data_IF_571354456898
#
_entry.id   IF_571354456898
#
_cell.length_a   1.000
_cell.length_b   1.000
_cell.length_c   1.000
_cell.angle_alpha   90.00
_cell.angle_beta   90.00
_cell.angle_gamma   90.00
#
_symmetry.space_group_name_H-M   'P 1'
#
loop_
_entity.id
_entity.type
_entity.pdbx_description
1 polymer ?
#
# COMPACT_ATOMS: atom_id res chain seq x y z
N UNK A 1 -2.63 2.31 20.16
CA UNK A 1 -2.95 0.59 19.72
C UNK A 1 -4.33 0.15 19.53
N UNK A 2 -3.85 -0.79 18.02
CA UNK A 2 -4.59 -1.03 17.25
C UNK A 2 -5.48 -2.04 17.70
N UNK A 3 -6.94 -2.26 17.60
CA UNK A 3 -8.02 -2.95 18.32
C UNK A 3 -8.12 -4.04 17.18
N UNK A 4 -8.66 -5.52 17.46
CA UNK A 4 -8.50 -6.19 15.68
C UNK A 4 -8.06 -6.44 14.89
N UNK A 5 -8.43 -6.42 14.09
CA UNK A 5 -7.45 -6.69 12.52
C UNK A 5 -6.14 -7.16 12.92
N UNK A 6 -6.19 -8.50 13.32
CA UNK A 6 -5.23 -9.65 13.75
C UNK A 6 -4.63 -10.09 12.86
N UNK A 7 -5.55 -10.68 11.26
CA UNK A 7 -4.57 -10.88 10.83
C UNK A 7 -4.00 -9.69 9.60
N UNK A 8 -4.76 -8.88 9.35
CA UNK A 8 -4.34 -7.50 8.89
C UNK A 8 -2.78 -6.83 9.29
N UNK A 9 -2.72 -6.86 10.59
CA UNK A 9 -1.69 -6.47 11.38
C UNK A 9 -0.20 -7.91 11.50
N UNK A 10 -0.48 -9.23 11.14
CA UNK A 10 0.44 -9.78 10.87
C UNK A 10 0.80 -9.71 9.75
N UNK A 11 0.03 -9.85 9.02
CA UNK A 11 0.58 -9.43 7.22
C UNK A 11 1.59 -8.18 7.47
N UNK A 12 1.16 -7.10 8.30
CA UNK A 12 2.07 -6.10 7.46
C UNK A 12 2.86 -5.85 8.56
N UNK A 13 3.00 -6.80 9.48
CA UNK A 13 4.10 -7.04 10.30
C UNK A 13 5.14 -7.34 10.12
N UNK A 14 5.02 -8.67 8.91
CA UNK A 14 5.49 -9.77 8.44
C UNK A 14 6.49 -8.52 7.01
N UNK A 15 5.59 -8.00 6.01
CA UNK A 15 6.16 -7.18 4.85
C UNK A 15 6.94 -5.97 5.50
N UNK A 16 6.34 -5.71 6.32
CA UNK A 16 7.46 -4.39 7.23
C UNK A 16 8.60 -5.04 7.64
N UNK A 17 8.65 -6.25 8.06
CA UNK A 17 10.05 -6.87 8.36
C UNK A 17 11.12 -7.35 7.56
N UNK A 18 10.04 -7.36 6.39
CA UNK A 18 10.59 -8.26 5.06
C UNK A 18 11.50 -6.83 4.31
N UNK A 19 10.88 -5.95 4.77
CA UNK A 19 11.28 -4.37 3.72
C UNK A 19 12.46 -3.72 4.26
N UNK A 20 12.61 -4.25 6.02
CA UNK A 20 14.01 -3.57 6.79
C UNK A 20 14.90 -4.85 6.53
N UNK A 21 14.68 -6.01 6.62
CA UNK A 21 15.67 -6.83 6.81
C UNK A 21 16.33 -6.84 5.34
N UNK A 22 15.39 -6.52 4.02
CA UNK A 22 16.12 -6.13 2.67
C UNK A 22 17.32 -4.72 2.80
N UNK A 23 16.45 -3.86 3.44
CA UNK A 23 17.23 -3.01 3.82
C UNK A 23 18.80 -3.07 4.15
N UNK A 24 18.78 -3.99 5.55
CA UNK A 24 20.16 -4.32 6.44
C UNK A 24 20.62 -4.86 5.00
N UNK A 25 20.72 -5.81 4.39
CA UNK A 25 21.15 -6.61 3.43
C UNK A 25 21.87 -6.50 2.30
N UNK A 26 21.13 -4.57 1.82
CA UNK A 26 21.64 -3.92 0.71
C UNK A 26 22.94 -3.46 1.44
N UNK A 27 22.29 -2.89 2.63
CA UNK A 27 23.76 -2.27 3.13
C UNK A 27 24.75 -3.15 3.47
N UNK A 28 25.17 -4.09 4.09
CA UNK A 28 25.77 -5.11 4.21
C UNK A 28 26.55 -5.84 3.39
N UNK A 29 26.07 -6.16 2.10
CA UNK A 29 26.87 -6.45 0.70
C UNK A 29 27.77 -5.41 0.19
N UNK A 30 27.70 -4.09 0.78
CA UNK A 30 28.89 -3.44 0.72
C UNK A 30 30.27 -3.71 2.31
N UNK A 31 29.89 -4.53 2.93
CA UNK A 31 30.78 -4.92 3.89
C UNK A 31 30.61 -6.34 3.80
N UNK A 32 31.94 -6.96 3.89
CA UNK A 32 32.29 -7.83 3.77
C UNK A 32 32.19 -9.51 4.94
N UNK A 33 30.68 -9.21 4.85
CA UNK A 33 29.92 -10.29 6.06
C UNK A 33 28.76 -10.84 5.58
N UNK A 34 28.11 -11.66 4.70
CA UNK A 34 27.34 -11.99 5.02
C UNK A 34 26.36 -12.61 5.92
N UNK A 35 25.93 -12.16 6.71
CA UNK A 35 24.55 -12.61 7.70
C UNK A 35 24.02 -13.85 6.85
N UNK A 36 23.91 -14.34 5.43
CA UNK A 36 23.50 -16.01 5.33
C UNK A 36 24.41 -16.91 4.73
N UNK A 37 24.35 -17.43 6.16
CA UNK A 37 25.51 -18.49 6.15
C UNK A 37 25.43 -20.22 4.59
N UNK A 38 23.88 -19.71 3.88
CA UNK A 38 23.65 -20.96 3.11
C UNK A 38 23.49 -19.99 1.79
N UNK A 39 24.80 -20.96 0.84
CA UNK A 39 25.63 -20.32 -0.12
C UNK A 39 23.98 -20.50 -1.16
N UNK A 40 23.09 -20.93 -0.86
CA UNK A 40 22.14 -20.89 -2.00
C UNK A 40 21.85 -19.88 -1.99
N UNK A 41 21.26 -19.44 -0.64
CA UNK A 41 20.40 -18.08 -0.06
C UNK A 41 21.59 -16.40 -0.57
N UNK A 42 22.68 -16.65 -1.14
CA UNK A 42 23.40 -15.19 -1.14
C UNK A 42 23.00 -15.01 -2.65
N UNK A 43 22.24 -15.34 -3.43
CA UNK A 43 21.50 -15.46 -4.63
C UNK A 43 20.05 -15.07 -4.85
N UNK A 44 19.29 -14.81 -3.31
CA UNK A 44 18.39 -14.15 -3.13
C UNK A 44 17.92 -13.21 -3.29
N UNK A 45 17.49 -11.92 -4.65
CA UNK A 45 16.84 -10.61 -4.09
C UNK A 45 15.97 -10.59 -3.56
N UNK A 46 15.81 -10.21 -2.71
CA UNK A 46 14.35 -10.16 -1.90
C UNK A 46 13.87 -8.55 -2.60
N UNK A 47 12.55 -8.80 -3.14
CA UNK A 47 12.16 -7.34 -3.57
C UNK A 47 11.39 -6.74 -2.86
N UNK A 48 11.06 -5.52 -3.19
CA UNK A 48 9.75 -4.65 -2.73
C UNK A 48 8.81 -5.35 -2.02
N UNK A 49 8.19 -5.05 -1.08
CA UNK A 49 7.48 -5.67 -0.24
C UNK A 49 6.32 -4.59 -0.18
N UNK A 50 5.69 -4.07 -1.52
CA UNK A 50 4.61 -2.78 -0.94
C UNK A 50 3.68 -3.66 -0.89
N UNK A 51 2.13 -2.90 0.30
CA UNK A 51 1.04 -3.04 0.91
C UNK A 51 -0.44 -2.42 0.40
N UNK A 52 -1.17 -3.53 0.12
CA UNK A 52 -2.50 -2.85 -0.60
C UNK A 52 -2.97 -3.68 0.76
N UNK A 53 -4.04 -2.35 1.03
CA UNK A 53 -5.18 -2.59 2.56
C UNK A 53 -6.47 -2.24 1.82
N UNK A 54 -7.20 -3.69 2.02
CA UNK A 54 -8.36 -3.76 1.56
C UNK A 54 -9.54 -3.44 2.47
N UNK A 55 -10.18 -3.04 2.87
CA UNK A 55 -11.32 -2.85 4.20
C UNK A 55 -12.33 -1.42 4.02
N UNK A 56 -13.55 -2.11 4.54
CA UNK A 56 -14.48 -0.37 4.71
C UNK A 56 -13.95 0.40 5.42
N UNK A 57 -14.62 2.14 4.62
CA UNK A 57 -14.00 2.72 5.28
C UNK A 57 -14.18 3.08 7.17
N UNK A 58 -13.35 3.54 7.76
CA UNK A 58 -13.56 3.64 9.77
C UNK A 58 -12.55 2.28 10.16
N UNK A 59 -12.56 1.31 9.10
CA UNK A 59 -11.89 -0.08 10.06
C UNK A 59 -10.51 0.43 10.27
N UNK A 60 -9.53 1.44 10.51
CA UNK A 60 -8.42 1.63 10.88
C UNK A 60 -7.28 1.53 9.73
N UNK A 61 -7.31 1.41 8.76
CA UNK A 61 -6.54 1.39 7.60
C UNK A 61 -5.01 2.12 8.04
N UNK A 62 -5.44 3.53 7.80
CA UNK A 62 -4.33 4.85 7.87
C UNK A 62 -3.90 4.78 9.19
N UNK A 63 -4.73 4.43 10.63
CA UNK A 63 -3.94 4.53 12.17
C UNK A 63 -3.35 3.16 12.28
N UNK A 64 -3.25 1.73 11.34
CA UNK A 64 -2.82 0.61 11.49
C UNK A 64 -1.26 0.98 11.03
N UNK A 65 -1.56 1.70 9.39
CA UNK A 65 -0.15 1.95 9.30
C UNK A 65 0.61 3.24 9.58
N UNK A 66 -0.21 3.93 10.36
CA UNK A 66 0.83 5.19 11.01
C UNK A 66 1.34 4.12 12.21
N UNK A 67 1.14 3.85 13.31
CA UNK A 67 0.92 3.07 14.38
C UNK A 67 2.24 2.05 14.13
N UNK A 68 2.08 1.43 12.53
CA UNK A 68 3.30 0.43 12.53
C UNK A 68 4.38 1.27 12.21
N UNK A 69 4.74 2.49 11.23
CA UNK A 69 5.66 3.31 11.24
C UNK A 69 6.53 3.79 12.57
N UNK A 70 5.66 3.65 13.27
CA UNK A 70 6.09 4.47 15.16
C UNK A 70 6.60 3.49 15.95
N UNK A 71 6.19 2.15 15.44
CA UNK A 71 6.60 1.16 16.07
C UNK A 71 7.91 1.21 15.83
N UNK A 72 8.26 0.93 14.18
CA UNK A 72 9.14 0.61 13.57
C UNK A 72 10.78 2.34 13.59
N UNK A 73 9.94 3.50 14.13
CA UNK A 73 10.84 4.51 14.38
C UNK A 73 11.16 4.85 12.96
N UNK A 74 10.81 5.26 11.78
CA UNK A 74 10.87 5.63 10.86
C UNK A 74 9.61 6.88 10.15
N UNK A 75 10.34 7.59 9.46
CA UNK A 75 9.63 8.48 8.75
C UNK A 75 7.85 7.94 8.36
N UNK A 76 6.72 9.06 8.62
CA UNK A 76 5.83 8.72 7.94
C UNK A 76 4.96 9.79 7.55
N UNK A 77 4.82 9.65 6.20
CA UNK A 77 3.79 10.57 5.37
C UNK A 77 2.29 9.99 5.19
N UNK A 78 1.37 10.47 4.61
CA UNK A 78 -0.08 10.29 4.43
C UNK A 78 -0.25 11.28 3.22
N UNK A 79 -0.74 10.60 1.78
CA UNK A 79 -1.76 11.48 1.24
C UNK A 79 -2.48 10.30 0.87
N UNK A 80 -3.62 11.65 0.16
CA UNK A 80 -4.53 11.16 -0.87
C UNK A 80 -4.92 10.70 -2.19
N UNK A 81 -5.01 9.67 -2.82
CA UNK A 81 -4.47 9.41 -4.18
C UNK A 81 -5.41 10.61 -5.23
N UNK A 82 -6.79 10.86 -4.25
CA UNK A 82 -7.67 11.42 -5.02
C UNK A 82 -7.23 12.83 -5.40
N UNK A 83 -6.50 13.37 -4.76
CA UNK A 83 -5.95 14.83 -4.55
C UNK A 83 -4.90 14.91 -5.72
N UNK A 84 -4.24 13.79 -5.87
CA UNK A 84 -2.99 13.94 -6.96
C UNK A 84 -3.24 13.51 -8.61
N UNK A 85 -2.66 14.29 -9.44
CA UNK A 85 -2.51 14.80 -10.58
C UNK A 85 -1.12 14.46 -11.38
N UNK A 86 -1.20 14.28 -12.52
CA UNK A 86 -0.27 13.84 -13.61
C UNK A 86 0.57 15.26 -13.19
N UNK A 87 2.03 15.47 -13.36
CA UNK A 87 2.40 16.62 -13.62
C UNK A 87 2.43 17.58 -14.68
N UNK A 88 2.05 18.57 -14.63
CA UNK A 88 1.38 20.16 -15.52
C UNK A 88 0.13 19.59 -15.37
N UNK A 89 -0.84 19.57 -14.67
CA UNK A 89 -2.56 19.85 -14.62
C UNK A 89 -2.58 20.62 -13.18
N UNK A 90 -3.89 20.86 -12.96
CA UNK A 90 -4.39 21.49 -11.57
C UNK A 90 -4.42 20.52 -10.42
N UNK A 91 -3.69 20.03 -9.48
CA UNK A 91 -3.72 19.28 -8.14
C UNK A 91 -2.45 19.13 -7.71
N UNK A 92 -2.16 17.84 -6.64
CA UNK A 92 -0.65 18.02 -6.00
C UNK A 92 -0.22 16.99 -6.84
N UNK A 93 0.90 17.04 -7.04
CA UNK A 93 1.96 16.59 -7.93
C UNK A 93 2.34 15.80 -7.22
N UNK A 94 2.46 14.49 -7.63
CA UNK A 94 2.76 12.66 -6.95
C UNK A 94 3.95 13.11 -6.23
N UNK A 95 5.16 13.90 -6.67
CA UNK A 95 6.34 14.44 -6.07
C UNK A 95 5.99 15.30 -4.42
N UNK A 96 5.07 15.92 -4.66
CA UNK A 96 4.61 16.64 -3.33
C UNK A 96 4.32 15.52 -1.93
N UNK A 97 3.70 14.26 -2.29
CA UNK A 97 3.93 13.48 -1.60
C UNK A 97 5.05 12.86 -0.26
N UNK A 98 6.43 12.80 -1.30
CA UNK A 98 7.62 12.71 -0.90
C UNK A 98 8.60 14.19 -0.48
N UNK A 99 7.79 15.25 -0.60
CA UNK A 99 8.07 16.49 0.66
C UNK A 99 7.26 16.25 1.87
N UNK A 100 5.99 15.75 2.01
CA UNK A 100 5.50 15.21 3.15
C UNK A 100 5.94 14.64 3.72
N UNK A 101 7.06 13.51 3.46
CA UNK A 101 7.60 12.34 3.98
C UNK A 101 9.21 12.90 4.56
N UNK A 102 9.72 14.19 3.49
CA UNK A 102 10.81 14.36 4.03
C UNK A 102 10.61 15.62 4.96
N UNK A 103 9.62 16.44 4.98
CA UNK A 103 8.99 17.20 6.31
C UNK A 103 9.14 16.15 7.35
N UNK A 104 8.62 15.12 7.36
CA UNK A 104 8.24 14.17 8.53
C UNK A 104 9.56 13.42 9.29
N UNK A 105 10.38 13.26 8.35
CA UNK A 105 11.88 13.40 8.73
C UNK A 105 13.03 14.42 9.18
N UNK A 106 12.13 15.82 9.25
CA UNK A 106 12.77 16.70 9.49
C UNK A 106 14.03 17.50 8.52
N UNK A 107 13.58 16.72 7.48
CA UNK A 107 14.56 17.23 6.23
C UNK A 107 15.90 16.50 6.08
N UNK A 108 15.87 15.66 6.75
CA UNK A 108 16.89 14.70 6.99
C UNK A 108 16.42 13.53 5.28
N UNK A 109 17.51 13.70 4.46
CA UNK A 109 16.86 12.86 3.15
C UNK A 109 17.04 11.45 2.92
N UNK A 110 18.48 10.96 3.70
CA UNK A 110 18.50 9.81 4.35
C UNK A 110 17.76 8.69 4.58
N UNK A 111 17.17 9.71 6.03
CA UNK A 111 15.95 9.41 6.63
C UNK A 111 14.80 8.89 6.01
N UNK A 112 14.28 10.10 5.84
CA UNK A 112 12.83 10.41 4.48
C UNK A 112 12.81 8.93 3.63
N UNK A 113 14.26 8.83 2.66
CA UNK A 113 14.49 7.74 1.90
C UNK A 113 13.95 6.00 2.45
N UNK A 114 13.61 6.13 3.50
CA UNK A 114 13.65 4.53 4.08
C UNK A 114 12.35 4.77 5.11
N UNK A 115 11.41 5.93 4.73
CA UNK A 115 10.35 6.31 5.58
C UNK A 115 9.00 4.93 4.91
N UNK A 116 7.82 5.35 5.60
CA UNK A 116 6.75 4.60 5.25
C UNK A 116 5.69 5.87 4.41
N UNK A 117 5.11 5.55 3.05
CA UNK A 117 4.10 6.74 2.86
C UNK A 117 2.79 5.45 2.55
N UNK A 118 1.39 6.31 3.10
CA UNK A 118 0.55 5.47 3.20
C UNK A 118 -0.39 6.52 1.96
N UNK A 119 -0.71 5.58 1.12
CA UNK A 119 -1.80 6.47 -0.19
C UNK A 119 -3.08 5.76 0.33
N UNK A 120 -3.21 6.68 0.81
CA UNK A 120 -5.52 6.51 1.14
C UNK A 120 -6.02 6.54 -0.09
N UNK A 121 -7.49 5.96 -0.43
CA UNK A 121 -8.36 5.85 -1.15
C UNK A 121 -7.63 5.52 -3.06
N UNK A 122 -7.04 4.61 -2.72
CA UNK A 122 -6.07 4.51 -3.97
C UNK A 122 -7.44 3.86 -5.04
N UNK A 123 -7.96 3.32 -4.83
CA UNK A 123 -9.55 2.55 -5.08
C UNK A 123 -10.26 3.51 -6.14
N UNK A 124 -10.53 4.53 -5.70
CA UNK A 124 -10.69 6.06 -6.60
C UNK A 124 -10.09 5.99 -8.16
N UNK A 125 -9.19 5.71 -8.30
CA UNK A 125 -8.30 6.05 -9.50
C UNK A 125 -8.89 4.29 -10.11
N UNK A 126 -9.08 3.49 -9.49
CA UNK A 126 -9.70 2.70 -10.25
C UNK A 126 -11.44 2.16 -10.96
N UNK A 127 -12.26 2.97 -10.19
CA UNK A 127 -13.81 2.56 -10.62
C UNK A 127 -14.43 3.84 -11.35
N UNK A 128 -14.85 3.68 -12.56
CA UNK A 128 -15.86 4.05 -13.59
C UNK A 128 -15.75 4.37 -14.54
N UNK A 129 -16.67 3.80 -15.73
CA UNK A 129 -16.78 4.31 -16.75
C UNK A 129 -17.73 5.69 -17.26
N UNK A 130 -17.01 6.39 -17.02
CA UNK A 130 -16.97 8.06 -17.00
C UNK A 130 -16.53 8.88 -18.25
N UNK A 131 -16.85 9.00 -19.14
CA UNK A 131 -16.38 9.51 -20.17
C UNK A 131 -15.32 10.74 -19.93
N UNK A 132 -14.36 10.67 -19.86
CA UNK A 132 -13.86 12.37 -19.66
C UNK A 132 -12.54 12.11 -19.03
N UNK A 133 -12.90 11.38 -17.86
CA UNK A 133 -12.22 10.94 -16.18
C UNK A 133 -11.12 9.98 -16.50
N UNK A 134 -11.25 9.10 -17.03
CA UNK A 134 -10.86 7.80 -17.16
C UNK A 134 -9.13 7.96 -17.68
N UNK A 135 -8.95 9.20 -18.83
CA UNK A 135 -7.36 9.31 -18.74
C UNK A 135 -6.28 9.67 -17.93
N UNK A 136 -7.21 10.81 -17.12
CA UNK A 136 -6.66 11.62 -15.84
C UNK A 136 -6.03 10.76 -14.79
N UNK A 137 -7.04 9.78 -14.53
CA UNK A 137 -6.93 8.30 -13.26
C UNK A 137 -5.95 7.73 -13.73
N UNK A 138 -5.80 7.11 -14.85
CA UNK A 138 -4.90 6.42 -15.96
C UNK A 138 -3.29 6.98 -15.73
N UNK A 139 -3.10 8.63 -16.07
CA UNK A 139 -2.23 8.66 -15.74
C UNK A 139 -1.53 8.83 -14.44
N UNK A 140 -2.23 9.30 -13.00
CA UNK A 140 -1.98 9.31 -11.48
C UNK A 140 -1.53 8.07 -11.61
N UNK A 141 -1.89 6.59 -11.77
CA UNK A 141 -1.72 5.28 -11.81
C UNK A 141 -0.27 5.10 -12.06
N UNK A 142 -0.24 5.53 -13.46
CA UNK A 142 1.34 4.82 -14.12
C UNK A 142 2.54 6.11 -13.46
N UNK A 143 1.75 7.28 -12.74
CA UNK A 143 2.68 8.33 -12.18
C UNK A 143 3.20 7.50 -10.78
N UNK A 144 2.24 7.35 -9.97
CA UNK A 144 2.52 6.34 -8.86
C UNK A 144 2.95 5.21 -9.27
N UNK A 145 2.90 4.65 -10.12
CA UNK A 145 3.65 3.34 -10.65
C UNK A 145 5.12 3.77 -10.54
N UNK A 146 5.80 4.43 -11.02
CA UNK A 146 6.85 4.61 -11.43
C UNK A 146 7.57 5.27 -9.76
N UNK A 147 6.74 6.05 -9.29
CA UNK A 147 7.60 6.32 -8.21
C UNK A 147 7.38 4.74 -6.56
N UNK A 148 6.66 4.18 -7.08
CA UNK A 148 6.60 3.18 -6.30
C UNK A 148 7.28 2.21 -6.96
N UNK A 149 7.64 1.97 -8.14
CA UNK A 149 9.01 1.04 -8.19
C UNK A 149 10.35 1.28 -8.04
N UNK A 150 10.32 2.38 -7.49
CA UNK A 150 11.98 3.13 -7.29
C UNK A 150 12.27 3.81 -8.58
N UNK A 151 12.18 4.69 -8.10
CA UNK A 151 13.16 6.34 -8.81
C UNK A 151 13.60 7.40 -8.07
N UNK A 152 14.32 8.04 -8.89
CA UNK A 152 14.75 9.58 -8.33
C UNK A 152 14.12 10.73 -8.65
N UNK A 153 13.10 10.98 -7.87
CA UNK A 153 11.88 12.07 -8.02
C UNK A 153 13.33 13.63 -7.57
N UNK A 154 12.67 14.57 -8.19
CA UNK A 154 13.00 15.63 -8.19
C UNK A 154 11.93 16.87 -6.90
N UNK A 155 12.14 16.44 -6.25
CA UNK A 155 11.14 16.91 -4.81
C UNK A 155 11.87 18.62 -4.56
N UNK A 156 10.72 19.84 -5.09
CA UNK A 156 10.87 20.90 -4.94
C UNK A 156 10.90 21.20 -3.43
N UNK A 157 12.03 22.39 -2.86
CA UNK A 157 11.89 22.74 -1.33
C UNK A 157 11.04 23.25 -0.59
N UNK A 158 10.16 24.12 -1.48
CA UNK A 158 8.82 24.88 -1.78
C UNK A 158 7.60 24.18 -1.36
N UNK A 159 7.75 22.81 -1.19
CA UNK A 159 6.72 21.89 -1.54
C UNK A 159 5.11 21.90 -2.09
N UNK A 160 5.44 22.16 -3.61
CA UNK A 160 4.26 22.01 -4.51
C UNK A 160 4.52 22.43 -5.89
N UNK A 161 4.90 23.74 -5.84
CA UNK A 161 5.11 24.71 -6.72
C UNK A 161 6.60 24.74 -7.21
N UNK A 162 6.83 24.20 -8.29
CA UNK A 162 8.40 24.33 -9.22
C UNK A 162 8.68 25.94 -9.27
N UNK A 163 9.12 26.37 -8.66
CA UNK A 163 9.58 28.38 -8.61
C UNK A 163 10.53 28.33 -9.80
N UNK A 164 10.74 28.43 -10.77
CA UNK A 164 11.82 28.91 -11.59
C UNK A 164 12.81 29.13 -10.99
N UNK A 165 14.29 28.59 -11.10
CA UNK A 165 15.71 28.88 -10.50
C UNK A 165 15.47 28.17 -9.03
N UNK A 166 14.82 27.29 -8.43
CA UNK A 166 15.12 26.94 -7.53
C UNK A 166 15.53 25.37 -7.34
N UNK A 167 16.75 24.80 -6.99
CA UNK A 167 17.08 23.83 -6.79
C UNK A 167 16.78 22.60 -5.99
N UNK A 168 15.76 21.65 -6.98
CA UNK A 168 15.18 20.64 -6.25
C UNK A 168 16.38 19.32 -5.31
N UNK A 169 15.35 18.67 -4.79
CA UNK A 169 16.46 17.62 -3.83
C UNK A 169 15.72 16.21 -4.84
N UNK A 170 16.94 15.99 -4.78
CA UNK A 170 16.96 14.39 -5.39
C UNK A 170 16.76 13.85 -4.45
N UNK A 171 15.26 12.78 -4.71
CA UNK A 171 15.25 12.04 -3.74
C UNK A 171 14.74 10.65 -4.36
N UNK A 172 15.41 9.71 -3.90
CA UNK A 172 15.59 8.31 -4.30
C UNK A 172 14.30 7.58 -3.62
N UNK A 173 13.31 6.86 -4.23
CA UNK A 173 11.93 6.09 -3.80
C UNK A 173 11.99 4.45 -3.54
N UNK A 174 13.45 4.22 -4.09
CA UNK A 174 13.50 2.67 -4.28
C UNK A 174 13.47 2.23 -2.58
N UNK A 175 13.95 2.56 -1.64
CA UNK A 175 14.03 2.59 -0.16
C UNK A 175 12.74 2.66 0.56
N UNK A 176 11.75 3.89 -0.02
CA UNK A 176 10.50 3.58 0.52
C UNK A 176 9.51 2.79 0.46
N UNK A 177 9.03 2.47 1.52
CA UNK A 177 7.54 1.74 1.68
C UNK A 177 6.68 1.97 1.70
N UNK A 178 5.97 1.80 0.16
CA UNK A 178 4.36 2.25 -0.09
C UNK A 178 3.59 1.40 0.45
N UNK A 179 2.65 2.05 1.24
CA UNK A 179 1.33 1.25 1.83
C UNK A 179 -0.09 1.85 1.02
N UNK A 180 -0.79 1.35 0.14
CA UNK A 180 -1.99 2.03 -0.53
C UNK A 180 -2.87 1.17 0.15
N UNK A 181 -4.07 1.99 0.52
CA UNK A 181 -5.17 1.76 1.06
C UNK A 181 -6.43 2.19 -0.10
N UNK A 182 -7.49 1.16 0.37
CA UNK A 182 -8.83 1.12 -0.41
C UNK A 182 -10.26 0.83 0.21
N UNK A 183 -10.98 1.30 0.13
CA UNK A 183 -12.56 0.80 0.80
C UNK A 183 -12.83 -0.41 -0.21
N UNK A 184 -12.82 -0.07 -1.65
CA UNK A 184 -13.04 -1.09 -2.32
C UNK A 184 -14.58 -1.26 -3.12
N UNK A 185 -15.02 -0.64 -2.35
CA UNK A 185 -16.64 -0.35 -2.63
C UNK A 185 -17.26 -1.49 -4.08
N UNK A 186 -17.90 -2.39 -3.80
CA UNK A 186 -18.45 -3.39 -4.53
C UNK A 186 -17.52 -4.50 -5.19
N UNK A 187 -16.31 -4.44 -4.56
CA UNK A 187 -14.66 -5.46 -5.33
C UNK A 187 -15.75 -7.04 -4.52
N UNK A 188 -16.28 -6.95 -3.12
CA UNK A 188 -16.93 -8.52 -2.77
C UNK A 188 -17.70 -8.97 -3.65
N UNK A 189 -18.73 -8.47 -4.35
CA UNK A 189 -19.67 -8.85 -5.93
C UNK A 189 -18.55 -9.68 -6.47
N UNK A 190 -17.31 -8.70 -7.02
CA UNK A 190 -16.76 -9.17 -7.77
C UNK A 190 -15.88 -10.50 -8.26
N UNK A 191 -15.63 -10.53 -6.46
CA UNK A 191 -15.20 -11.96 -5.33
C UNK A 191 -15.91 -12.77 -5.70
N UNK A 192 -17.07 -12.68 -5.15
CA UNK A 192 -17.93 -13.56 -4.66
C UNK A 192 -18.75 -14.29 -6.60
N UNK A 193 -18.87 -13.67 -6.92
CA UNK A 193 -18.97 -13.92 -8.64
C UNK A 193 -18.15 -14.80 -9.13
N UNK A 194 -16.67 -14.69 -8.49
CA UNK A 194 -15.76 -15.77 -9.19
C UNK A 194 -15.88 -16.65 -8.58
N UNK A 195 -15.34 -16.62 -7.38
CA UNK A 195 -15.90 -18.11 -6.07
C UNK A 195 -17.36 -18.64 -6.58
N UNK A 196 -18.50 -18.32 -6.78
CA UNK A 196 -19.66 -18.77 -7.42
C UNK A 196 -19.55 -19.58 -8.87
N UNK A 197 -19.19 -18.74 -9.58
CA UNK A 197 -18.22 -19.41 -10.87
C UNK A 197 -17.59 -20.78 -10.99
N UNK A 198 -16.69 -20.41 -10.29
CA UNK A 198 -15.71 -22.10 -9.07
C UNK A 198 -17.14 -22.70 -9.32
N UNK A 199 -17.39 -22.88 -8.35
CA UNK A 199 -18.38 -23.89 -7.90
C UNK A 199 -19.26 -24.05 -8.98
N UNK A 200 -19.68 -23.48 -9.82
CA UNK A 200 -20.76 -24.37 -10.92
C UNK A 200 -19.71 -24.95 -12.12
N UNK A 201 -18.86 -25.29 -12.42
CA UNK A 201 -17.77 -25.96 -13.09
C UNK A 201 -17.23 -27.32 -12.16
N UNK A 202 -17.50 -27.15 -11.29
CA UNK A 202 -16.88 -28.79 -10.57
C UNK A 202 -17.87 -29.52 -10.38
N UNK A 203 -17.62 -30.98 -10.89
CA UNK A 203 -18.54 -32.03 -10.40
C UNK A 203 -18.52 -32.53 -8.92
N UNK A 204 -17.88 -31.68 -8.07
CA UNK A 204 -18.29 -31.95 -6.59
C UNK A 204 -19.42 -31.26 -5.99
N UNK A 205 -20.26 -31.57 -6.40
CA UNK A 205 -21.95 -31.78 -5.50
C UNK A 205 -21.56 -32.89 -4.52
N UNK A 206 -20.70 -33.08 -3.41
CA UNK A 206 -20.38 -33.41 -2.05
C UNK A 206 -19.81 -33.45 -1.02
N UNK A 207 -20.85 -32.47 -0.26
CA UNK A 207 -20.60 -32.49 1.17
C UNK A 207 -19.91 -31.29 1.54
N UNK A 208 -19.17 -30.15 1.19
CA UNK A 208 -19.27 -29.19 1.84
C UNK A 208 -20.26 -28.43 2.27
N UNK A 209 -20.28 -28.53 3.27
CA UNK A 209 -21.88 -28.10 4.33
C UNK A 209 -20.67 -26.86 4.73
N UNK A 210 -21.26 -25.84 4.14
CA UNK A 210 -21.67 -24.51 4.70
C UNK A 210 -21.93 -24.51 6.02
N UNK A 211 -21.24 -24.47 7.13
CA UNK A 211 -21.12 -24.26 8.51
C UNK A 211 -20.21 -23.57 9.01
N UNK A 212 -19.66 -22.45 9.28
CA UNK A 212 -19.08 -21.79 10.33
C UNK A 212 -18.80 -20.50 9.33
N UNK A 213 -19.06 -19.22 10.08
CA UNK A 213 -18.96 -17.89 9.86
C UNK A 213 -18.76 -17.67 8.41
N UNK A 214 -19.39 -16.55 8.38
CA UNK A 214 -20.00 -15.45 6.78
C UNK A 214 -18.62 -15.04 6.61
N UNK A 215 -18.07 -16.18 5.76
CA UNK A 215 -16.51 -15.19 5.54
C UNK A 215 -16.21 -14.38 4.40
N UNK A 216 -16.08 -13.31 5.21
CA UNK A 216 -16.19 -11.83 4.50
C UNK A 216 -15.39 -12.64 3.14
N UNK A 217 -15.88 -12.21 1.13
CA UNK A 217 -15.27 -12.35 0.31
C UNK A 217 -13.85 -12.01 -0.21
N UNK A 218 -13.76 -10.93 0.60
CA UNK A 218 -13.10 -9.70 0.69
C UNK A 218 -11.44 -10.84 0.76
N UNK A 219 -11.26 -11.73 1.86
CA UNK A 219 -10.54 -12.83 1.97
C UNK A 219 -9.67 -13.58 1.32
N UNK A 220 -10.20 -13.67 -0.02
CA UNK A 220 -10.35 -14.34 -1.43
C UNK A 220 -10.11 -13.78 -2.20
N UNK A 221 -9.95 -12.15 -1.73
CA UNK A 221 -9.42 -11.39 -3.25
C UNK A 221 -7.96 -11.43 -3.63
N UNK A 222 -8.42 -11.98 -5.35
CA UNK A 222 -7.15 -11.70 -6.01
C UNK A 222 -6.53 -10.35 -6.83
N UNK A 223 -5.55 -10.78 -7.68
CA UNK A 223 -5.09 -9.56 -8.51
C UNK A 223 -6.03 -9.48 -9.66
N UNK A 224 -6.47 -10.59 -10.23
CA UNK A 224 -7.61 -10.23 -11.28
C UNK A 224 -9.16 -9.47 -10.89
N UNK A 225 -9.34 -9.62 -9.78
CA UNK A 225 -10.78 -8.83 -8.82
C UNK A 225 -10.31 -7.37 -8.90
N UNK A 226 -8.66 -7.49 -8.64
CA UNK A 226 -8.74 -5.75 -8.37
C UNK A 226 -8.68 -5.20 -9.91
N UNK A 227 -7.90 -5.94 -11.10
CA UNK A 227 -7.89 -5.43 -12.43
C UNK A 227 -9.65 -5.37 -12.79
N UNK A 228 -10.22 -6.23 -12.44
CA UNK A 228 -11.46 -6.17 -12.85
C UNK A 228 -12.60 -5.12 -12.37
N UNK A 229 -11.85 -4.68 -11.01
CA UNK A 229 -11.83 -3.34 -10.54
C UNK A 229 -11.70 -2.11 -11.09
N UNK A 230 -10.40 -2.02 -11.69
CA UNK A 230 -10.25 -1.28 -12.63
C UNK A 230 -8.72 -0.50 -12.54
N UNK A 231 -8.36 -1.46 -11.50
CA UNK A 231 -6.58 -0.61 -11.19
C UNK A 231 -6.06 -1.46 -12.57
N UNK A 232 -4.90 -0.97 -12.62
CA UNK A 232 -3.73 -1.58 -13.83
C UNK A 232 -2.85 -2.66 -13.31
N UNK A 233 -2.62 -3.69 -14.41
CA UNK A 233 -1.93 -4.68 -13.58
C UNK A 233 -0.54 -4.48 -13.24
N UNK A 234 0.15 -3.41 -13.81
CA UNK A 234 1.38 -3.04 -13.88
C UNK A 234 1.53 -2.75 -12.21
N UNK A 235 0.61 -1.85 -11.76
CA UNK A 235 0.55 -1.52 -10.59
C UNK A 235 0.00 -2.39 -9.69
N UNK A 236 -0.72 -3.31 -9.63
CA UNK A 236 -0.92 -4.54 -8.74
C UNK A 236 0.55 -5.39 -8.57
N UNK A 237 0.97 -5.48 -10.04
CA UNK A 237 2.47 -6.21 -9.83
C UNK A 237 3.65 -5.76 -8.52
N UNK A 238 3.55 -4.90 -8.31
CA UNK A 238 4.21 -3.52 -7.19
C UNK A 238 3.89 -3.66 -5.90
N UNK A 239 2.68 -4.09 -5.91
CA UNK A 239 1.56 -4.57 -4.58
C UNK A 239 1.01 -5.70 -4.19
N UNK A 240 2.33 -6.19 -4.02
CA UNK A 240 2.16 -7.90 -4.12
C UNK A 240 1.14 -8.68 -3.23
N UNK A 241 1.83 -7.46 -1.60
CA UNK A 241 1.10 -7.61 -0.29
C UNK A 241 -0.19 -7.29 -0.59
N UNK A 242 -1.39 -8.39 -0.51
CA UNK A 242 -2.76 -7.77 -0.20
C UNK A 242 -3.39 -8.37 1.58
N UNK A 243 -3.88 -7.53 1.96
CA UNK A 243 -3.82 -7.30 3.59
C UNK A 243 -5.40 -6.59 3.43
N UNK A 244 -6.67 -7.51 3.76
CA UNK A 244 -7.82 -7.36 4.38
C UNK A 244 -8.03 -7.00 5.67
N UNK A 245 -8.42 -6.03 5.77
CA UNK A 245 -9.78 -5.67 7.16
C UNK A 245 -10.89 -5.55 7.25
N UNK A 246 -11.70 -6.32 8.24
CA UNK A 246 -13.13 -6.59 8.27
C UNK A 246 -13.79 -5.13 9.20
N UNK A 247 -15.01 -5.27 9.35
CA UNK A 247 -16.08 -4.42 9.47
C UNK A 247 -15.44 -4.09 11.57
N UNK A 248 -15.47 -3.11 11.99
CA UNK A 248 -15.01 -3.62 13.81
C UNK A 248 -16.91 -3.73 14.42
N UNK A 249 -16.87 -4.44 14.62
CA UNK A 249 -17.83 -5.43 15.92
C UNK A 249 -17.95 -4.32 16.73
N UNK A 250 -19.37 -4.58 17.09
CA UNK A 250 -19.34 -3.44 18.27
C UNK A 250 -18.37 -3.44 19.69
N UNK A 251 -18.01 -4.75 19.83
CA UNK A 251 -17.12 -5.21 21.01
C UNK A 251 -15.61 -4.40 20.74
N UNK A 252 -15.33 -4.64 19.16
CA UNK A 252 -14.31 -3.30 19.08
C UNK A 252 -14.09 -2.32 19.08
N UNK A 253 -15.43 -1.17 18.80
CA UNK A 253 -16.00 -0.47 19.11
C UNK A 253 -15.76 -0.13 20.43
N UNK A 254 -16.40 -0.65 21.14
CA UNK A 254 -16.64 -0.66 23.00
C UNK A 254 -15.17 -0.63 23.74
N UNK A 255 -14.18 -1.68 22.66
CA UNK A 255 -12.77 -1.28 23.15
C UNK A 255 -11.91 -0.08 22.76
N UNK A 256 -12.25 0.77 21.84
CA UNK A 256 -11.42 1.52 20.77
C UNK A 256 -11.99 2.98 22.39
N UNK A 257 -13.37 2.78 22.93
CA UNK A 257 -13.75 4.21 23.36
C UNK A 257 -13.44 3.68 24.67
N UNK A 258 -12.91 2.50 25.78
CA UNK A 258 -12.25 2.54 26.85
C UNK A 258 -11.26 1.90 27.42
N UNK A 259 -10.15 1.68 26.40
CA UNK A 259 -9.00 1.70 25.78
C UNK A 259 -8.32 2.87 24.98
N UNK A 260 -7.89 3.83 26.56
CA UNK A 260 -7.09 4.99 25.87
C UNK A 260 -5.58 4.66 24.99
N UNK A 261 -5.27 5.19 24.05
CA UNK A 261 -4.41 5.24 23.43
C UNK A 261 -3.11 5.80 24.05
#
# INVERSE_FOLDING_TARGET
>A
SVVGQDRAKRTLAVAVSNHFVRLIDSSDRDSTAPIVTDAALRYVNIEKSNVLLIGPSGSGKTHLAKALAECVGVPFAVADATTLTEAGYVGEDVETVLYKLLLSAGGNVADAQQGIVYLDEIDKLGGGRVHGTKDMRLGVQHALLRMIEGTVANVPPSGGYKVVGETCIPFDTANVLFICGGAFVGLEEIVARRIGRGAAFGFDQAGSTVGDEATNPLHHVLPEDLEGFGLIPELLGRLPIIATLDDLGVEDLARILREPT
#
